data_IF_581184125144
#
_entry.id   IF_581184125144
#
_cell.length_a   1.000
_cell.length_b   1.000
_cell.length_c   1.000
_cell.angle_alpha   90.00
_cell.angle_beta   90.00
_cell.angle_gamma   90.00
#
_symmetry.space_group_name_H-M   'P 1'
#
loop_
_entity.id
_entity.type
_entity.pdbx_description
1 polymer ?
#
# COMPACT_ATOMS: atom_id res chain seq x y z
N UNK A 1 -23.08 -7.13 -5.79
CA UNK A 1 -21.70 -7.28 -5.41
C UNK A 1 -21.99 -6.01 -4.45
N UNK A 2 -21.71 -5.38 -3.14
CA UNK A 2 -21.15 -4.44 -2.65
C UNK A 2 -20.24 -3.72 -2.55
N UNK A 3 -20.16 -2.57 -3.36
CA UNK A 3 -18.91 -2.13 -3.50
C UNK A 3 -18.83 -1.19 -1.75
N UNK A 4 -17.65 -1.86 -0.79
CA UNK A 4 -17.38 -1.13 -0.03
C UNK A 4 -16.75 -0.40 -0.28
N UNK A 5 -17.18 1.17 -0.05
CA UNK A 5 -15.99 2.79 -0.09
C UNK A 5 -15.11 2.60 0.94
N UNK A 6 -14.62 2.31 0.93
CA UNK A 6 -13.28 2.14 2.46
C UNK A 6 -12.51 4.35 2.56
N UNK A 7 -13.09 5.00 3.05
CA UNK A 7 -12.86 6.34 3.18
C UNK A 7 -11.74 5.96 4.01
N UNK A 8 -10.08 6.53 3.27
CA UNK A 8 -9.09 6.15 4.28
C UNK A 8 -9.09 7.46 4.67
N UNK A 9 -8.87 7.81 6.08
CA UNK A 9 -8.41 9.00 6.75
C UNK A 9 -6.84 9.34 6.73
N UNK A 10 -6.93 10.28 6.02
CA UNK A 10 -5.38 10.54 6.01
C UNK A 10 -4.21 10.96 6.76
N UNK A 11 -5.50 11.45 8.19
CA UNK A 11 -4.62 12.14 8.60
C UNK A 11 -3.74 11.54 9.71
N UNK A 12 -4.14 10.20 9.96
CA UNK A 12 -3.61 9.44 11.31
C UNK A 12 -2.92 8.24 11.16
N UNK A 13 -1.84 8.29 10.00
CA UNK A 13 -0.89 6.86 9.54
C UNK A 13 0.20 6.93 10.50
N UNK A 14 0.49 7.58 11.66
CA UNK A 14 1.20 7.38 12.64
C UNK A 14 1.11 6.12 13.59
N UNK A 15 -0.30 5.21 13.26
CA UNK A 15 -0.35 4.12 14.16
C UNK A 15 0.06 3.02 12.77
N UNK A 16 0.93 2.13 12.17
CA UNK A 16 0.62 1.31 11.03
C UNK A 16 -0.31 -0.03 11.49
N UNK A 17 -0.41 0.00 12.61
CA UNK A 17 -1.26 -1.15 13.10
C UNK A 17 -2.44 -1.27 12.99
N UNK A 18 -3.01 0.55 13.37
CA UNK A 18 -4.33 0.90 13.39
C UNK A 18 -4.56 0.72 11.81
N UNK A 19 -3.84 1.53 10.81
CA UNK A 19 -4.05 1.02 9.83
C UNK A 19 -4.33 0.06 9.02
N UNK A 20 -3.38 -0.92 9.10
CA UNK A 20 -3.70 -2.37 9.40
C UNK A 20 -5.04 -2.95 9.59
N UNK A 21 -5.40 -2.22 10.57
CA UNK A 21 -6.18 -3.63 11.47
C UNK A 21 -7.70 -2.87 10.63
N UNK A 22 -7.74 -1.05 10.30
CA UNK A 22 -8.44 -0.93 10.31
C UNK A 22 -9.06 -1.62 8.90
N UNK A 23 -8.19 -1.93 7.75
CA UNK A 23 -8.51 -2.42 6.15
C UNK A 23 -8.97 -3.90 6.68
N UNK A 24 -8.05 -4.06 7.37
CA UNK A 24 -8.33 -5.68 7.35
C UNK A 24 -9.87 -6.25 8.23
N UNK A 25 -10.12 -4.89 8.73
CA UNK A 25 -11.95 -5.26 9.73
C UNK A 25 -12.65 -4.76 8.72
N UNK A 26 -12.52 -4.06 8.00
CA UNK A 26 -13.18 -3.56 6.97
C UNK A 26 -13.86 -4.33 5.73
N UNK A 27 -12.83 -5.46 5.58
CA UNK A 27 -13.13 -6.20 4.81
C UNK A 27 -12.75 -5.81 3.46
N UNK A 28 -11.95 -4.79 3.18
CA UNK A 28 -11.89 -3.89 1.91
C UNK A 28 -10.47 -4.66 1.14
N UNK A 29 -10.00 -5.52 1.02
CA UNK A 29 -9.56 -6.67 -0.10
C UNK A 29 -7.91 -5.99 0.08
N UNK A 30 -7.96 -4.79 0.94
CA UNK A 30 -6.52 -4.14 0.52
C UNK A 30 -5.50 -4.35 1.65
N UNK A 31 -4.15 -5.24 1.45
CA UNK A 31 -3.25 -5.62 1.89
C UNK A 31 -1.96 -4.77 1.86
N UNK A 32 -1.88 -3.84 2.89
CA UNK A 32 -0.59 -2.71 3.03
C UNK A 32 0.77 -3.22 3.30
N UNK A 33 1.74 -3.02 2.58
CA UNK A 33 3.16 -3.66 3.31
C UNK A 33 4.20 -2.21 3.05
N UNK A 34 4.41 -2.09 4.07
CA UNK A 34 5.54 -0.84 4.41
C UNK A 34 6.79 -0.79 3.59
N UNK A 35 7.43 -0.48 2.60
CA UNK A 35 8.60 -0.93 1.95
C UNK A 35 9.75 -0.48 2.37
N UNK A 36 9.33 1.26 3.51
CA UNK A 36 10.42 1.99 3.78
C UNK A 36 9.75 2.97 4.41
N UNK A 37 10.43 3.36 5.80
CA UNK A 37 10.04 3.98 6.81
C UNK A 37 11.05 4.98 7.67
N UNK A 38 10.82 6.06 7.48
CA UNK A 38 11.80 7.43 8.07
C UNK A 38 10.68 7.98 8.94
N UNK A 39 11.70 8.71 9.62
CA UNK A 39 10.67 9.96 10.87
C UNK A 39 9.90 10.43 10.03
N UNK A 40 9.71 11.37 8.26
CA UNK A 40 9.20 11.87 7.77
C UNK A 40 8.78 11.73 6.68
N UNK A 41 8.98 10.24 6.59
CA UNK A 41 7.91 10.17 5.07
C UNK A 41 7.84 8.11 5.28
N UNK A 42 6.91 7.78 4.30
CA UNK A 42 7.07 6.59 4.05
C UNK A 42 6.74 5.97 2.66
N UNK A 43 7.25 4.88 1.94
CA UNK A 43 6.73 4.06 1.19
C UNK A 43 5.88 2.90 0.89
N UNK A 44 5.01 2.74 0.47
CA UNK A 44 4.03 1.98 1.10
C UNK A 44 3.24 1.31 0.18
N UNK A 45 3.40 -0.21 -0.92
CA UNK A 45 2.58 -1.29 -1.10
C UNK A 45 1.16 -1.29 -0.89
N UNK A 46 0.44 -1.04 -1.66
CA UNK A 46 -1.19 -1.54 -1.38
C UNK A 46 -1.48 -2.00 -1.95
N UNK A 47 -1.39 -3.72 -2.27
CA UNK A 47 -1.84 -5.08 -2.98
C UNK A 47 -3.72 -4.71 -2.82
N UNK A 48 -4.51 -5.16 -4.17
CA UNK A 48 -5.83 -5.34 -3.86
C UNK A 48 -5.93 -6.57 -4.47
N UNK A 49 -6.88 -7.43 -3.50
CA UNK A 49 -7.06 -9.17 -3.67
C UNK A 49 -8.16 -9.01 -3.35
N UNK A 50 -8.70 -9.83 -4.44
CA UNK A 50 -10.26 -10.71 -3.90
C UNK A 50 -10.11 -11.85 -3.61
N UNK A 51 -11.14 -12.23 -2.47
CA UNK A 51 -11.32 -13.78 -2.29
C UNK A 51 -12.33 -14.72 -3.36
N UNK A 52 -11.66 -15.29 -3.96
CA UNK A 52 -12.17 -16.54 -4.61
C UNK A 52 -11.85 -17.83 -4.39
N UNK A 53 -12.82 -18.70 -4.40
CA UNK A 53 -12.57 -19.82 -3.88
C UNK A 53 -12.05 -20.42 -2.87
N UNK A 54 -11.83 -19.72 -1.51
CA UNK A 54 -11.11 -19.58 -0.33
C UNK A 54 -9.53 -19.51 -1.17
N UNK A 55 -9.02 -19.03 -2.03
CA UNK A 55 -7.56 -18.34 -2.56
C UNK A 55 -8.07 -16.97 -2.60
N UNK A 56 -6.81 -15.97 -2.51
CA UNK A 56 -7.00 -14.47 -2.86
C UNK A 56 -6.54 -14.43 -4.12
N UNK A 57 -6.67 -14.06 -5.01
CA UNK A 57 -6.24 -13.62 -6.32
C UNK A 57 -6.46 -11.68 -6.41
N UNK A 58 -4.76 -12.09 -6.51
CA UNK A 58 -4.50 -10.18 -6.60
C UNK A 58 -4.69 -9.77 -7.84
N UNK A 59 -5.31 -8.11 -7.85
CA UNK A 59 -5.92 -8.01 -9.39
C UNK A 59 -5.49 -6.79 -9.56
N UNK A 60 -4.59 -5.90 -8.53
CA UNK A 60 -3.68 -4.69 -8.67
C UNK A 60 -2.87 -4.22 -7.66
N UNK A 61 -1.85 -4.13 -7.82
CA UNK A 61 -0.85 -3.31 -6.81
C UNK A 61 -0.33 -1.85 -7.18
N UNK A 62 -0.70 -0.74 -5.99
CA UNK A 62 0.11 0.68 -5.77
C UNK A 62 1.03 0.65 -5.12
N UNK A 63 1.65 1.87 -5.49
CA UNK A 63 2.80 2.20 -4.79
C UNK A 63 2.64 3.58 -4.57
N UNK A 64 2.64 4.00 -3.13
CA UNK A 64 1.74 5.09 -2.50
C UNK A 64 3.52 5.68 -1.42
N UNK A 65 4.09 7.02 -2.15
CA UNK A 65 5.05 8.00 -1.50
C UNK A 65 4.41 9.03 -0.60
N UNK A 66 4.62 8.47 0.44
CA UNK A 66 4.52 9.96 0.95
C UNK A 66 5.94 10.56 2.32
N UNK A 67 5.39 11.86 2.41
CA UNK A 67 6.32 12.43 2.51
C UNK A 67 5.98 13.83 3.67
N UNK A 68 5.66 13.88 4.86
CA UNK A 68 5.85 15.01 6.07
C UNK A 68 4.29 14.84 5.73
N UNK A 69 3.84 13.70 5.97
CA UNK A 69 2.16 13.84 5.70
C UNK A 69 1.57 14.17 4.70
N UNK A 70 2.10 14.16 3.56
CA UNK A 70 1.96 14.25 2.18
C UNK A 70 2.13 13.51 1.60
N UNK A 71 0.62 13.06 0.67
CA UNK A 71 1.51 11.68 -0.12
C UNK A 71 1.68 12.80 -1.79
N UNK A 72 3.01 12.72 -1.96
CA UNK A 72 3.48 12.98 -3.19
C UNK A 72 3.45 12.27 -4.28
N UNK A 73 3.23 10.76 -4.77
CA UNK A 73 3.12 9.62 -5.46
C UNK A 73 2.73 8.79 -5.56
N UNK A 74 1.63 8.35 -5.99
CA UNK A 74 0.96 7.25 -6.15
C UNK A 74 1.04 6.59 -7.49
N UNK A 75 1.39 5.17 -7.78
CA UNK A 75 1.77 4.65 -9.06
C UNK A 75 0.79 3.74 -9.43
N UNK A 76 0.35 2.87 -10.13
CA UNK A 76 -0.62 1.54 -10.51
C UNK A 76 0.38 0.91 -11.36
N UNK A 77 0.66 -0.73 -10.72
CA UNK A 77 1.17 -1.71 -11.68
C UNK A 77 0.21 -2.76 -11.40
N UNK A 78 0.90 -3.59 -12.54
CA UNK A 78 0.20 -5.28 -12.55
C UNK A 78 0.68 -5.37 -11.37
N UNK A 79 -0.05 -6.93 -11.00
CA UNK A 79 0.16 -6.99 -9.25
C UNK A 79 1.02 -7.84 -9.13
N UNK A 80 1.43 -8.35 -10.74
CA UNK A 80 2.88 -9.51 -10.84
C UNK A 80 3.89 -8.56 -11.07
N UNK A 81 4.23 -7.60 -11.12
CA UNK A 81 5.39 -6.41 -11.50
C UNK A 81 6.04 -6.48 -10.16
N UNK A 82 7.50 -6.72 -9.91
CA UNK A 82 8.09 -6.79 -8.85
C UNK A 82 8.86 -5.04 -9.13
N UNK A 83 9.02 -4.52 -7.45
CA UNK A 83 9.86 -2.86 -7.15
C UNK A 83 11.38 -3.52 -7.59
N UNK A 84 11.67 -2.77 -8.30
CA UNK A 84 13.20 -2.38 -8.06
C UNK A 84 13.62 -0.87 -7.67
N UNK A 85 14.26 -0.57 -6.82
CA UNK A 85 14.77 0.50 -5.85
C UNK A 85 15.98 0.95 -6.55
N UNK A 86 15.93 2.18 -6.86
CA UNK A 86 17.39 2.60 -6.94
C UNK A 86 18.08 3.46 -5.90
N UNK A 87 19.21 3.49 -5.91
CA UNK A 87 19.42 4.80 -5.02
C UNK A 87 20.08 6.02 -5.89
N UNK A 88 20.09 7.20 -4.98
CA UNK A 88 20.32 8.34 -5.94
C UNK A 88 21.78 8.51 -7.25
N UNK A 89 22.31 7.40 -7.02
CA UNK A 89 23.48 7.05 -8.45
C UNK A 89 23.21 6.16 -9.09
N UNK A 90 21.74 5.36 -9.74
CA UNK A 90 21.27 4.61 -10.04
C UNK A 90 21.69 2.59 -9.64
N UNK A 91 22.40 3.25 -7.92
CA UNK A 91 22.64 1.61 -7.94
C UNK A 91 21.74 0.95 -7.13
N UNK A 92 21.21 -0.36 -7.64
CA UNK A 92 19.98 -1.19 -7.27
C UNK A 92 20.26 -1.39 -5.47
N UNK A 93 19.06 -1.34 -4.92
CA UNK A 93 19.36 -1.70 -3.84
C UNK A 93 18.44 -2.41 -3.22
N UNK A 94 19.60 -3.69 -2.58
CA UNK A 94 19.31 -5.13 -2.24
C UNK A 94 18.85 -5.56 -1.56
#
# INVERSE_FOLDING_TARGET
>A
METVEATIDCENWNEEIFFQKELLKNKTGIFPTFLERTAVGSIVELIFGVLFEKQIVFTQKMLMVENAGVVEQVVFVAPHEEWSFFMDFGEKRV
#
